data_IF_622364308575
#
_entry.id   IF_622364308575
#
_cell.length_a   1.000
_cell.length_b   1.000
_cell.length_c   1.000
_cell.angle_alpha   90.00
_cell.angle_beta   90.00
_cell.angle_gamma   90.00
#
_symmetry.space_group_name_H-M   'P 1'
#
loop_
_entity.id
_entity.type
_entity.pdbx_description
1 polymer ?
#
# COMPACT_ATOMS: atom_id res chain seq x y z
N UNK A 1 -15.80 -13.79 6.51
CA UNK A 1 -17.83 -14.26 5.71
C UNK A 1 -17.51 -12.95 4.91
N UNK A 2 -18.24 -13.45 3.47
CA UNK A 2 -17.95 -12.86 2.46
C UNK A 2 -19.51 -12.02 2.58
N UNK A 3 -19.44 -10.51 2.14
CA UNK A 3 -20.05 -9.48 2.67
C UNK A 3 -20.69 -9.58 1.42
N UNK A 4 -20.81 -9.25 0.12
CA UNK A 4 -21.08 -8.73 -1.01
C UNK A 4 -20.67 -10.07 -1.93
N UNK A 5 -21.60 -10.43 -2.73
CA UNK A 5 -21.12 -11.15 -4.17
C UNK A 5 -21.86 -10.82 -5.64
N UNK A 6 -21.25 -10.33 -6.47
CA UNK A 6 -21.36 -9.62 -7.63
C UNK A 6 -21.53 -10.20 -8.66
N UNK A 7 -23.07 -10.36 -9.14
CA UNK A 7 -23.34 -11.57 -10.24
C UNK A 7 -23.76 -11.02 -11.56
N UNK A 8 -23.12 -11.02 -12.44
CA UNK A 8 -22.61 -10.65 -13.99
C UNK A 8 -23.37 -12.17 -14.98
N UNK A 9 -23.82 -11.79 -16.50
CA UNK A 9 -23.48 -12.35 -17.63
C UNK A 9 -22.08 -13.03 -17.62
N UNK A 10 -22.06 -14.61 -18.09
CA UNK A 10 -21.05 -15.59 -18.22
C UNK A 10 -20.29 -14.50 -20.10
N UNK A 11 -18.87 -14.66 -19.75
CA UNK A 11 -18.65 -14.39 -21.04
C UNK A 11 -17.50 -15.57 -21.43
N UNK A 12 -17.82 -16.26 -23.19
CA UNK A 12 -17.07 -16.77 -23.73
C UNK A 12 -15.97 -16.32 -24.00
N UNK A 13 -15.15 -17.02 -23.75
CA UNK A 13 -13.48 -16.47 -23.91
C UNK A 13 -12.65 -17.53 -25.01
N UNK A 14 -12.42 -16.74 -26.36
CA UNK A 14 -11.29 -17.29 -26.81
C UNK A 14 -9.96 -16.99 -26.69
N UNK A 15 -9.53 -15.80 -26.21
CA UNK A 15 -8.14 -15.22 -25.98
C UNK A 15 -8.04 -14.86 -24.68
N UNK A 16 -7.63 -15.33 -23.75
CA UNK A 16 -6.91 -14.12 -22.20
C UNK A 16 -5.50 -13.21 -22.51
N UNK A 17 -5.53 -11.89 -22.26
CA UNK A 17 -4.65 -10.97 -21.90
C UNK A 17 -4.44 -10.55 -20.92
N UNK A 18 -3.06 -10.27 -21.00
CA UNK A 18 -2.60 -8.90 -20.08
C UNK A 18 -2.79 -7.86 -20.03
N UNK A 19 -3.16 -6.66 -19.31
CA UNK A 19 -3.25 -5.23 -19.50
C UNK A 19 -3.18 -4.49 -18.29
N UNK A 20 -1.85 -3.75 -18.27
CA UNK A 20 -1.93 -2.83 -17.09
C UNK A 20 -1.03 -1.65 -17.30
N UNK A 21 -1.48 -0.38 -16.49
CA UNK A 21 -1.02 0.81 -16.78
C UNK A 21 -0.86 1.06 -15.16
N UNK A 22 0.59 1.43 -15.28
CA UNK A 22 1.55 1.79 -13.55
C UNK A 22 2.41 3.16 -13.57
N UNK A 23 2.80 3.59 -12.36
CA UNK A 23 3.96 4.31 -12.46
C UNK A 23 5.24 3.75 -12.45
N UNK A 24 5.92 3.85 -13.12
CA UNK A 24 7.57 3.21 -13.61
C UNK A 24 8.46 3.61 -12.55
N UNK A 25 9.04 3.47 -11.24
CA UNK A 25 9.29 4.11 -10.74
C UNK A 25 11.16 4.50 -11.08
N UNK A 26 11.59 3.66 -11.93
CA UNK A 26 12.86 3.32 -12.82
C UNK A 26 13.05 4.62 -13.55
N UNK A 27 11.77 5.23 -14.17
CA UNK A 27 12.20 6.18 -15.22
C UNK A 27 11.18 7.26 -14.79
N UNK A 28 10.65 7.03 -13.67
CA UNK A 28 9.09 8.09 -13.65
C UNK A 28 8.22 8.76 -14.49
N UNK A 29 7.63 7.85 -14.83
CA UNK A 29 6.95 8.25 -16.19
C UNK A 29 5.56 6.84 -15.89
N UNK A 30 4.34 6.94 -16.86
CA UNK A 30 3.64 5.68 -16.86
C UNK A 30 4.09 5.12 -17.92
N UNK A 31 3.59 3.78 -17.44
CA UNK A 31 3.95 2.55 -18.39
C UNK A 31 2.65 1.80 -18.26
N UNK A 32 2.75 1.41 -19.85
CA UNK A 32 2.15 0.50 -20.31
C UNK A 32 2.30 -1.06 -20.55
N UNK A 33 1.94 -2.10 -19.73
CA UNK A 33 2.82 -3.36 -20.01
C UNK A 33 1.28 -3.99 -20.18
N UNK A 34 1.65 -4.90 -21.46
CA UNK A 34 0.81 -6.45 -22.06
C UNK A 34 1.22 -7.01 -22.49
N UNK A 35 0.68 -8.30 -22.29
CA UNK A 35 1.02 -9.84 -22.63
C UNK A 35 -0.13 -10.54 -23.02
N UNK A 36 0.11 -11.45 -24.34
CA UNK A 36 -0.50 -12.45 -24.84
C UNK A 36 -0.60 -13.48 -23.58
N UNK A 37 -0.28 -13.29 -22.95
CA UNK A 37 -0.41 -14.45 -21.84
C UNK A 37 -1.48 -13.74 -20.50
N UNK A 38 -2.49 -13.92 -20.56
CA UNK A 38 -3.63 -13.30 -19.52
C UNK A 38 -4.33 -14.64 -18.75
N UNK A 39 -4.62 -14.02 -17.76
CA UNK A 39 -5.34 -15.11 -16.30
C UNK A 39 -4.00 -15.77 -15.43
N UNK A 40 -3.12 -15.33 -15.63
CA UNK A 40 -1.85 -15.89 -14.54
C UNK A 40 -0.69 -14.39 -14.53
N UNK A 41 -0.35 -15.30 -13.33
CA UNK A 41 0.54 -14.37 -13.06
C UNK A 41 1.86 -13.56 -13.68
N UNK A 42 1.67 -12.15 -13.76
CA UNK A 42 2.51 -11.68 -14.98
C UNK A 42 3.89 -11.42 -14.34
N UNK A 43 4.26 -11.76 -12.88
CA UNK A 43 5.75 -11.74 -12.83
C UNK A 43 6.39 -12.85 -12.94
N UNK A 44 5.68 -14.05 -13.24
CA UNK A 44 6.13 -15.29 -13.58
C UNK A 44 6.44 -15.70 -15.02
N UNK A 45 5.35 -15.00 -16.01
CA UNK A 45 5.72 -14.57 -17.49
C UNK A 45 6.98 -13.81 -17.94
N UNK A 46 7.08 -12.90 -16.61
CA UNK A 46 8.63 -12.36 -16.49
C UNK A 46 10.02 -12.77 -16.81
N UNK A 47 9.37 -13.84 -16.16
CA UNK A 47 10.30 -14.53 -15.69
C UNK A 47 11.10 -15.53 -16.38
N UNK A 48 9.96 -16.19 -16.72
CA UNK A 48 10.11 -17.57 -18.15
C UNK A 48 10.17 -16.85 -19.66
N UNK A 49 9.29 -16.26 -20.02
CA UNK A 49 9.30 -15.47 -21.13
C UNK A 49 8.82 -14.39 -21.12
N UNK A 50 9.71 -13.35 -21.10
CA UNK A 50 10.13 -11.97 -21.00
C UNK A 50 9.68 -11.43 -22.36
N UNK A 51 10.07 -12.08 -23.65
CA UNK A 51 9.47 -11.38 -25.23
C UNK A 51 8.13 -11.38 -25.19
N UNK A 52 7.31 -12.41 -24.34
CA UNK A 52 5.95 -12.19 -24.12
C UNK A 52 5.34 -10.39 -24.06
N UNK A 53 6.11 -10.13 -22.60
CA UNK A 53 5.59 -8.71 -22.40
C UNK A 53 6.01 -7.57 -23.26
N UNK A 54 5.08 -6.80 -23.62
CA UNK A 54 5.29 -5.37 -24.44
C UNK A 54 5.43 -4.70 -23.18
N UNK A 55 6.07 -3.46 -22.98
CA UNK A 55 6.50 -2.16 -22.72
C UNK A 55 6.48 -1.24 -23.09
N UNK A 56 5.79 -0.27 -22.71
CA UNK A 56 5.62 1.14 -23.40
C UNK A 56 5.75 2.38 -22.54
N UNK A 57 6.57 3.23 -22.71
CA UNK A 57 6.49 4.45 -21.39
C UNK A 57 5.77 5.19 -22.35
N UNK A 58 4.92 6.11 -21.86
CA UNK A 58 4.49 7.28 -21.86
C UNK A 58 4.96 8.61 -21.45
N UNK A 59 4.95 9.62 -22.11
CA UNK A 59 5.87 10.05 -21.71
C UNK A 59 4.62 11.42 -20.70
N UNK A 60 4.40 11.84 -20.09
CA UNK A 60 3.44 12.61 -19.22
C UNK A 60 3.04 13.67 -19.59
N UNK A 61 3.83 14.74 -20.17
CA UNK A 61 3.23 16.01 -20.50
C UNK A 61 3.10 15.40 -21.94
N UNK A 62 2.92 14.36 -22.68
CA UNK A 62 2.02 14.43 -24.06
C UNK A 62 0.87 13.64 -23.80
N UNK A 63 1.28 12.60 -22.76
CA UNK A 63 0.14 11.14 -23.02
C UNK A 63 -0.21 10.70 -23.82
N UNK A 64 -0.89 9.58 -23.66
CA UNK A 64 -0.89 8.66 -24.83
C UNK A 64 -0.95 9.00 -25.98
N UNK A 65 0.01 8.81 -26.95
CA UNK A 65 -0.44 8.73 -28.58
C UNK A 65 -1.14 7.44 -29.03
N UNK A 66 -1.72 7.98 -30.20
CA UNK A 66 -2.57 6.79 -31.02
C UNK A 66 -1.96 5.84 -31.08
N UNK A 67 -0.26 5.66 -31.97
CA UNK A 67 0.35 4.99 -32.19
C UNK A 67 0.92 3.69 -31.42
N UNK A 68 0.72 4.25 -29.81
CA UNK A 68 1.18 3.63 -28.68
C UNK A 68 0.16 2.62 -27.94
N UNK A 69 -1.47 3.14 -28.63
CA UNK A 69 -2.41 2.28 -28.16
C UNK A 69 -2.37 1.47 -29.35
N UNK A 70 -2.04 1.74 -30.58
CA UNK A 70 -1.78 0.58 -31.78
C UNK A 70 -1.03 -0.14 -31.66
N UNK A 71 0.20 0.07 -31.13
CA UNK A 71 1.58 -0.93 -30.75
C UNK A 71 0.60 -1.86 -29.32
N UNK A 72 0.35 -1.44 -28.50
CA UNK A 72 -0.51 -2.46 -27.84
C UNK A 72 -1.33 -3.67 -28.45
N UNK A 73 -2.18 -2.68 -29.00
CA UNK A 73 -3.22 -3.82 -30.32
C UNK A 73 -2.36 -4.45 -30.80
N UNK A 74 -1.36 -4.22 -31.60
CA UNK A 74 -0.67 -4.81 -32.57
C UNK A 74 0.17 -6.20 -31.24
N UNK A 75 0.96 -6.03 -30.37
CA UNK A 75 1.73 -6.95 -29.37
C UNK A 75 1.08 -7.66 -29.43
N UNK A 76 -0.68 -7.54 -28.70
CA UNK A 76 -1.67 -8.52 -28.80
C UNK A 76 -2.14 -9.78 -29.92
N UNK A 77 -1.81 -9.53 -30.83
CA UNK A 77 -2.18 -10.29 -32.32
C UNK A 77 -3.52 -9.71 -32.85
N UNK A 78 -4.19 -8.29 -32.09
CA UNK A 78 -5.13 -8.31 -32.58
C UNK A 78 -5.24 -7.71 -33.94
N UNK A 79 -6.45 -7.60 -34.50
CA UNK A 79 -7.12 -7.14 -35.93
C UNK A 79 -8.39 -6.73 -35.98
N UNK A 80 -8.58 -6.04 -37.20
CA UNK A 80 -9.96 -5.86 -37.90
C UNK A 80 -10.77 -4.89 -36.50
N UNK A 81 -12.15 -5.38 -36.06
CA UNK A 81 -12.75 -4.64 -34.62
C UNK A 81 -12.42 -5.01 -33.49
N UNK A 82 -11.71 -5.85 -33.42
CA UNK A 82 -11.08 -6.41 -32.00
C UNK A 82 -9.94 -5.29 -31.56
N UNK A 83 -9.03 -4.74 -32.49
CA UNK A 83 -8.14 -3.93 -32.78
C UNK A 83 -8.30 -2.48 -32.25
N UNK A 84 -9.33 -2.15 -33.00
CA UNK A 84 -10.35 -1.17 -32.90
C UNK A 84 -10.18 -0.98 -31.28
N UNK A 85 -11.15 -1.46 -30.78
CA UNK A 85 -11.98 -1.71 -29.61
C UNK A 85 -10.68 -1.79 -28.62
N UNK A 86 -9.38 -2.24 -28.93
CA UNK A 86 -8.63 -2.43 -27.76
C UNK A 86 -7.84 -1.17 -28.16
N UNK A 87 -7.45 -0.43 -29.08
CA UNK A 87 -7.39 1.20 -29.19
C UNK A 87 -7.86 2.09 -28.21
N UNK A 88 -9.27 1.81 -28.51
CA UNK A 88 -10.40 2.97 -27.89
C UNK A 88 -9.88 2.76 -26.10
N UNK A 89 -9.92 1.06 -25.73
CA UNK A 89 -9.41 1.08 -24.33
C UNK A 89 -8.55 1.69 -23.77
N UNK A 90 -7.65 0.92 -24.24
CA UNK A 90 -6.15 1.09 -23.94
C UNK A 90 -6.07 2.76 -23.46
N UNK A 91 -6.65 3.53 -24.41
CA UNK A 91 -6.60 4.88 -24.39
C UNK A 91 -7.71 5.77 -23.30
N UNK A 92 -9.04 4.88 -23.32
CA UNK A 92 -9.82 5.26 -21.94
C UNK A 92 -9.22 5.18 -20.91
N UNK A 93 -8.65 4.05 -20.40
CA UNK A 93 -7.80 3.24 -19.60
C UNK A 93 -6.69 4.39 -18.93
N UNK A 94 -6.13 4.76 -19.95
CA UNK A 94 -4.83 5.85 -19.58
C UNK A 94 -5.26 7.06 -19.45
N UNK A 95 -6.57 7.32 -19.71
CA UNK A 95 -7.51 8.81 -19.28
C UNK A 95 -7.91 8.33 -17.92
N UNK A 96 -8.12 7.39 -17.60
CA UNK A 96 -9.00 6.74 -16.20
C UNK A 96 -7.70 7.38 -15.52
N UNK A 97 -6.89 6.06 -15.88
CA UNK A 97 -5.37 6.46 -14.67
C UNK A 97 -4.87 7.51 -14.64
N UNK A 98 -4.98 8.43 -15.25
CA UNK A 98 -4.23 10.14 -15.03
C UNK A 98 -6.03 10.82 -14.47
N UNK A 99 -6.45 10.91 -14.84
CA UNK A 99 -8.23 11.60 -14.09
C UNK A 99 -7.98 10.73 -12.75
N UNK A 100 -7.96 9.69 -12.38
CA UNK A 100 -8.28 9.13 -11.15
C UNK A 100 -7.28 9.07 -10.12
N UNK A 101 -6.19 10.02 -10.55
CA UNK A 101 -4.25 9.15 -9.83
C UNK A 101 -4.32 8.12 -9.50
N UNK A 102 -4.49 7.23 -10.45
CA UNK A 102 -4.14 5.77 -10.32
C UNK A 102 -2.94 5.99 -9.52
N UNK A 103 -2.18 4.90 -9.30
CA UNK A 103 -0.86 4.37 -9.19
C UNK A 103 -0.71 3.02 -9.95
N UNK A 104 -1.91 2.56 -10.50
CA UNK A 104 -1.59 0.78 -11.27
C UNK A 104 -3.20 1.01 -11.63
N UNK A 105 -3.79 0.69 -13.01
CA UNK A 105 -4.57 0.15 -13.73
C UNK A 105 -4.39 -1.31 -14.29
N UNK A 106 -4.82 -2.27 -13.51
CA UNK A 106 -4.47 -3.74 -14.37
C UNK A 106 -6.08 -4.39 -14.87
N UNK A 107 -5.91 -5.02 -15.92
CA UNK A 107 -7.06 -5.95 -16.26
C UNK A 107 -6.20 -7.04 -16.50
N UNK A 108 -6.88 -7.99 -15.82
CA UNK A 108 -6.43 -9.36 -15.77
C UNK A 108 -7.36 -10.32 -15.69
N UNK A 109 -8.04 -11.04 -16.41
CA UNK A 109 -7.82 -10.96 -17.78
C UNK A 109 -8.41 -9.93 -18.59
N UNK A 110 -7.78 -9.38 -19.97
CA UNK A 110 -8.34 -8.63 -21.12
C UNK A 110 -8.71 -9.91 -21.75
N UNK A 111 -9.76 -10.10 -22.08
CA UNK A 111 -10.61 -10.85 -23.04
C UNK A 111 -10.82 -10.73 -24.30
N UNK A 112 -10.71 -11.26 -25.45
CA UNK A 112 -11.20 -11.68 -26.61
C UNK A 112 -12.29 -12.46 -26.83
N UNK A 113 -13.35 -12.36 -26.81
CA UNK A 113 -14.31 -13.32 -27.49
C UNK A 113 -14.34 -13.86 -28.47
N UNK A 114 -15.37 -14.80 -28.67
CA UNK A 114 -15.10 -15.74 -29.86
C UNK A 114 -15.97 -15.20 -31.28
N UNK A 115 -16.84 -13.78 -30.81
CA UNK A 115 -17.58 -12.53 -31.41
C UNK A 115 -16.80 -11.28 -31.98
N UNK A 116 -15.56 -11.54 -31.35
CA UNK A 116 -14.09 -10.49 -31.74
C UNK A 116 -14.46 -9.15 -30.71
N UNK A 117 -15.34 -9.28 -29.73
CA UNK A 117 -15.15 -8.39 -28.70
C UNK A 117 -13.95 -8.41 -27.93
N UNK A 118 -13.43 -7.18 -27.35
CA UNK A 118 -12.55 -6.72 -26.51
C UNK A 118 -12.89 -6.42 -25.04
N UNK A 119 -13.13 -7.00 -23.89
CA UNK A 119 -13.69 -7.38 -22.72
C UNK A 119 -12.51 -7.24 -21.88
N UNK A 120 -12.81 -6.29 -20.75
CA UNK A 120 -12.24 -6.12 -19.16
C UNK A 120 -13.15 -7.26 -18.65
N UNK A 121 -12.40 -8.36 -18.21
CA UNK A 121 -13.52 -9.05 -17.31
C UNK A 121 -12.49 -8.51 -15.86
N UNK A 122 -11.84 -8.42 -15.57
CA UNK A 122 -11.45 -8.40 -13.97
C UNK A 122 -10.60 -7.18 -14.23
N UNK A 123 -10.18 -6.08 -13.19
CA UNK A 123 -9.58 -5.05 -13.44
C UNK A 123 -9.22 -4.75 -11.32
N UNK A 124 -7.87 -4.36 -11.35
CA UNK A 124 -7.84 -4.02 -10.09
C UNK A 124 -7.08 -2.89 -10.43
N UNK A 125 -7.61 -1.86 -9.54
CA UNK A 125 -7.32 0.02 -9.32
C UNK A 125 -6.70 -0.07 -8.07
N UNK A 126 -5.86 0.44 -8.41
CA UNK A 126 -4.64 1.09 -6.71
C UNK A 126 -4.73 2.81 -7.21
N UNK A 127 -5.53 3.49 -6.44
CA UNK A 127 -5.58 4.86 -6.44
C UNK A 127 -4.48 5.61 -5.43
N UNK A 128 -4.16 6.04 -5.51
CA UNK A 128 -2.96 7.45 -4.95
C UNK A 128 -3.88 7.74 -3.39
N UNK A 129 -3.44 7.67 -2.40
CA UNK A 129 -3.90 7.55 -1.32
C UNK A 129 -4.06 9.52 -0.97
N UNK A 130 -2.61 9.78 -1.55
CA UNK A 130 -2.34 11.48 -1.02
C UNK A 130 -3.31 11.84 -1.89
N UNK A 131 -4.10 11.61 -3.27
CA UNK A 131 -4.80 12.83 -3.99
C UNK A 131 -6.31 12.24 -4.03
N UNK A 132 -6.49 11.13 -2.69
CA UNK A 132 -7.77 10.64 -2.18
C UNK A 132 -9.25 12.21 -1.89
N UNK A 133 -8.52 13.15 -1.31
CA UNK A 133 -9.10 14.50 -0.78
C UNK A 133 -9.70 15.02 -2.14
N UNK A 134 -9.31 14.93 -3.21
CA UNK A 134 -10.11 15.64 -4.65
C UNK A 134 -10.74 14.35 -5.04
N UNK A 135 -10.72 13.60 -4.90
CA UNK A 135 -12.25 11.99 -5.38
C UNK A 135 -12.69 11.71 -4.62
N UNK A 136 -13.78 12.30 -3.65
CA UNK A 136 -14.49 11.95 -3.08
C UNK A 136 -15.50 10.38 -3.28
N UNK A 137 -15.89 10.96 -4.64
CA UNK A 137 -16.81 9.64 -5.68
C UNK A 137 -15.93 8.10 -5.23
N UNK A 138 -14.23 8.18 -5.17
CA UNK A 138 -13.56 7.24 -4.67
C UNK A 138 -13.77 6.31 -3.52
N UNK A 139 -13.26 7.40 -2.46
CA UNK A 139 -13.75 7.74 -1.51
C UNK A 139 -15.09 6.62 -0.62
N UNK A 140 -16.24 6.99 -1.64
CA UNK A 140 -17.31 6.37 -1.08
C UNK A 140 -17.52 4.90 -1.72
N UNK A 141 -16.31 4.66 -2.30
CA UNK A 141 -16.58 3.03 -2.72
C UNK A 141 -15.93 2.54 -1.90
N UNK A 142 -15.11 2.96 -0.38
CA UNK A 142 -14.25 2.58 0.62
C UNK A 142 -15.16 1.26 1.01
N UNK A 143 -15.21 0.26 1.81
CA UNK A 143 -15.62 -1.11 2.27
C UNK A 143 -14.63 -1.35 3.36
N UNK A 144 -15.26 -0.52 4.39
CA UNK A 144 -13.81 -0.71 5.49
C UNK A 144 -14.11 -2.35 6.35
N UNK A 145 -14.97 -3.14 5.68
CA UNK A 145 -15.66 -4.18 6.28
C UNK A 145 -14.64 -5.36 5.74
N UNK A 146 -13.57 -5.06 4.23
CA UNK A 146 -12.81 -5.63 3.90
C UNK A 146 -11.28 -5.18 4.34
N UNK A 147 -11.24 -4.35 5.06
CA UNK A 147 -9.95 -3.86 5.32
C UNK A 147 -9.55 -4.32 7.01
N UNK A 148 -8.12 -4.34 7.40
CA UNK A 148 -7.58 -4.85 8.42
C UNK A 148 -8.08 -3.78 9.23
N UNK A 149 -8.88 -4.31 10.56
CA UNK A 149 -9.49 -3.65 11.70
C UNK A 149 -8.71 -2.86 12.62
N UNK A 150 -7.13 -2.83 12.38
CA UNK A 150 -6.16 -2.47 13.19
C UNK A 150 -5.73 -1.34 12.43
N UNK A 151 -5.87 -1.01 11.32
CA UNK A 151 -5.70 -0.35 10.37
C UNK A 151 -6.73 0.76 9.61
N UNK A 152 -8.22 0.18 10.33
CA UNK A 152 -8.82 1.08 10.50
C UNK A 152 -9.06 2.32 11.82
N UNK A 153 -8.69 1.28 12.62
CA UNK A 153 -8.64 2.12 14.05
C UNK A 153 -7.36 2.66 14.18
N UNK A 154 -6.09 2.82 13.41
CA UNK A 154 -5.35 3.63 13.04
C UNK A 154 -5.36 4.70 12.43
N UNK A 155 -5.96 4.48 11.25
CA UNK A 155 -6.49 5.64 10.44
C UNK A 155 -7.70 6.56 11.16
N UNK A 156 -7.91 6.50 12.48
CA UNK A 156 -9.10 7.81 12.92
C UNK A 156 -8.56 8.21 13.84
N UNK A 157 -7.00 7.92 14.00
CA UNK A 157 -6.01 9.35 14.52
C UNK A 157 -4.75 9.71 14.04
N UNK A 158 -4.91 9.52 12.06
CA UNK A 158 -4.18 9.70 11.59
C UNK A 158 -2.43 9.41 11.70
N UNK A 159 -2.72 7.44 12.41
CA UNK A 159 -1.61 6.73 12.48
C UNK A 159 -1.13 5.73 11.26
N UNK A 160 -0.20 6.08 10.30
CA UNK A 160 0.53 5.05 9.63
C UNK A 160 0.82 3.85 9.87
N UNK A 161 -0.35 2.79 10.29
CA UNK A 161 -0.13 1.55 10.50
C UNK A 161 -0.64 0.33 9.38
N UNK A 162 0.60 -0.77 9.19
CA UNK A 162 0.11 -1.82 8.51
C UNK A 162 0.44 -2.99 9.55
N UNK A 163 -0.41 -4.11 9.56
CA UNK A 163 -0.52 -5.30 10.24
C UNK A 163 0.85 -6.07 9.46
N UNK A 164 1.55 -6.91 10.36
CA UNK A 164 2.37 -7.97 9.88
C UNK A 164 1.97 -8.91 10.49
N UNK A 165 2.82 -10.25 9.60
CA UNK A 165 2.54 -11.43 10.89
C UNK A 165 3.64 -11.98 11.73
N UNK A 166 4.04 -10.78 12.28
CA UNK A 166 5.27 -10.95 13.50
C UNK A 166 5.01 -10.90 14.87
N UNK A 167 6.16 -11.10 15.65
CA UNK A 167 5.87 -11.11 17.06
C UNK A 167 6.68 -9.82 18.36
N UNK A 168 7.41 -9.00 17.39
CA UNK A 168 8.18 -7.96 17.52
C UNK A 168 7.35 -6.45 17.12
N UNK A 169 6.27 -5.85 18.09
CA UNK A 169 5.51 -4.78 17.97
C UNK A 169 6.50 -3.54 17.34
N UNK A 170 6.78 -2.38 16.12
CA UNK A 170 7.41 -1.34 16.41
C UNK A 170 7.05 0.13 16.46
N UNK A 171 7.47 1.25 16.86
CA UNK A 171 6.76 2.78 16.98
C UNK A 171 7.54 3.85 16.84
N UNK A 172 7.66 4.24 15.98
CA UNK A 172 8.63 5.06 15.15
C UNK A 172 8.12 6.60 14.68
N UNK A 173 8.73 7.37 14.39
CA UNK A 173 8.21 8.64 14.15
C UNK A 173 9.03 8.51 12.38
N UNK A 174 9.11 8.25 11.77
CA UNK A 174 9.22 8.37 9.82
C UNK A 174 9.21 7.12 9.29
N UNK A 175 8.75 7.41 8.25
CA UNK A 175 8.39 5.77 7.39
C UNK A 175 9.97 5.31 7.12
N UNK A 176 10.75 5.99 6.87
CA UNK A 176 12.16 5.19 6.84
C UNK A 176 12.71 4.68 7.61
N UNK A 177 12.55 5.52 8.77
CA UNK A 177 12.98 5.04 10.66
C UNK A 177 12.16 3.80 10.59
N UNK A 178 11.04 3.71 10.17
CA UNK A 178 9.71 2.74 10.37
C UNK A 178 10.22 1.28 9.75
N UNK A 179 10.87 1.43 8.05
CA UNK A 179 11.73 0.21 7.62
C UNK A 179 12.99 0.02 8.23
N UNK A 180 13.81 0.69 8.71
CA UNK A 180 14.74 0.34 9.10
C UNK A 180 15.15 -0.41 10.21
N UNK A 181 13.92 0.21 11.54
CA UNK A 181 13.76 -0.65 12.48
C UNK A 181 12.77 -2.12 12.14
N UNK A 182 12.10 -2.29 11.56
CA UNK A 182 11.81 -3.50 11.11
C UNK A 182 12.95 -4.44 10.69
N UNK A 183 14.08 -4.13 9.64
CA UNK A 183 15.33 -4.66 9.06
C UNK A 183 15.96 -4.85 10.55
N UNK A 184 16.36 -4.00 11.22
CA UNK A 184 16.91 -4.35 12.98
C UNK A 184 16.21 -5.57 13.23
N UNK A 185 15.24 -5.55 13.33
CA UNK A 185 14.03 -6.33 14.21
C UNK A 185 14.34 -8.09 13.84
N UNK A 186 14.54 -7.85 12.43
CA UNK A 186 14.39 -9.19 11.41
C UNK A 186 16.19 -9.40 11.55
N UNK A 187 16.70 -8.88 11.66
CA UNK A 187 18.55 -8.88 11.48
C UNK A 187 18.82 -9.86 13.15
N UNK A 188 18.16 -9.28 13.44
CA UNK A 188 18.41 -9.85 15.19
C UNK A 188 17.87 -11.07 15.48
N UNK A 189 16.55 -11.99 14.68
CA UNK A 189 16.09 -12.95 14.65
C UNK A 189 14.60 -12.86 15.45
N UNK A 190 13.83 -11.72 15.31
CA UNK A 190 12.88 -11.44 15.56
C UNK A 190 11.71 -11.20 14.30
N UNK A 191 10.23 -11.47 14.22
CA UNK A 191 9.69 -10.72 13.30
C UNK A 191 8.90 -9.66 13.54
N UNK A 192 9.10 -8.59 12.83
CA UNK A 192 8.08 -7.36 12.90
C UNK A 192 6.25 -7.32 13.10
N UNK A 193 5.94 -7.21 13.44
CA UNK A 193 4.30 -7.14 14.00
C UNK A 193 3.63 -6.29 13.23
N UNK A 194 4.20 -5.27 12.67
CA UNK A 194 3.90 -4.29 12.27
C UNK A 194 4.38 -3.33 11.56
N UNK A 195 4.12 -2.56 10.64
CA UNK A 195 4.67 -0.75 10.41
C UNK A 195 3.96 -0.30 10.93
N UNK A 196 4.28 0.78 11.79
CA UNK A 196 3.97 1.90 12.17
C UNK A 196 4.82 3.19 12.59
N UNK A 197 4.06 4.46 11.41
CA UNK A 197 4.87 5.66 11.70
C UNK A 197 4.26 6.57 12.86
N UNK A 198 4.43 7.66 13.50
CA UNK A 198 3.07 8.20 13.85
C UNK A 198 3.37 9.46 13.99
N UNK A 199 4.14 9.77 12.96
CA UNK A 199 4.57 11.13 11.94
C UNK A 199 5.51 12.00 13.08
N UNK A 200 5.83 13.01 12.82
CA UNK A 200 6.75 13.69 13.09
C UNK A 200 6.16 15.09 14.47
N UNK A 201 5.36 15.17 13.90
CA UNK A 201 4.25 15.97 14.81
C UNK A 201 3.26 14.98 16.03
N UNK A 202 3.16 13.93 16.37
CA UNK A 202 2.28 13.15 17.27
C UNK A 202 2.42 13.73 18.06
N UNK A 203 1.26 14.03 18.95
CA UNK A 203 0.78 14.39 20.02
C UNK A 203 0.82 12.59 21.25
N UNK A 204 0.06 13.24 22.40
CA UNK A 204 0.01 11.95 23.61
C UNK A 204 -1.00 11.57 23.21
N UNK A 205 -2.47 11.64 22.77
CA UNK A 205 -3.62 10.99 22.38
C UNK A 205 -3.08 9.94 21.00
N UNK A 206 -2.24 10.20 20.19
CA UNK A 206 -1.66 9.57 18.73
C UNK A 206 -0.84 8.47 19.83
N UNK A 207 -0.24 8.26 20.73
CA UNK A 207 0.87 7.75 20.87
C UNK A 207 -0.34 7.07 21.91
N UNK A 208 -0.89 7.35 22.73
CA UNK A 208 -1.72 6.37 23.34
C UNK A 208 -2.28 4.93 22.64
N UNK A 209 -3.21 6.16 21.75
CA UNK A 209 -4.37 5.49 20.85
C UNK A 209 -2.85 4.16 19.97
N UNK A 210 -1.81 4.62 19.24
CA UNK A 210 -1.03 3.84 18.82
C UNK A 210 -0.57 2.58 19.56
N UNK A 211 -0.26 2.59 21.16
CA UNK A 211 0.10 1.54 21.85
C UNK A 211 -1.42 0.68 22.60
N UNK A 212 -2.34 1.16 21.91
CA UNK A 212 -3.61 0.51 22.50
C UNK A 212 -3.75 -0.53 21.02
N UNK A 213 -3.63 0.49 20.12
CA UNK A 213 -3.31 -0.63 18.84
C UNK A 213 -2.70 -1.84 19.12
N UNK A 214 -1.37 -1.73 19.47
CA UNK A 214 0.11 -2.26 19.49
C UNK A 214 -0.25 -3.56 20.40
N UNK A 215 -0.84 -3.67 21.61
CA UNK A 215 -1.08 -4.29 22.85
C UNK A 215 -2.30 -5.11 22.13
N UNK A 216 -3.41 -4.47 21.67
CA UNK A 216 -4.43 -5.60 21.18
C UNK A 216 -4.18 -6.52 20.57
N UNK A 217 -2.98 -7.11 19.58
CA UNK A 217 -2.71 -8.20 19.07
C UNK A 217 -1.71 -8.74 20.29
N UNK A 218 -2.50 -9.90 20.06
CA UNK A 218 -1.93 -11.20 20.79
C UNK A 218 -0.74 -12.00 20.25
N UNK A 219 -0.03 -11.39 19.27
CA UNK A 219 1.10 -12.10 18.71
C UNK A 219 2.37 -11.19 19.10
N UNK A 220 1.60 -9.86 19.63
CA UNK A 220 3.32 -9.38 20.48
C UNK A 220 3.53 -9.62 21.44
N UNK A 221 5.01 -10.45 21.38
CA UNK A 221 5.38 -10.45 22.56
C UNK A 221 6.43 -9.54 23.49
N UNK A 222 6.75 -8.74 22.48
CA UNK A 222 7.76 -7.03 22.49
C UNK A 222 7.41 -5.67 21.89
N UNK A 223 7.61 -4.66 22.49
CA UNK A 223 7.46 -3.83 21.55
C UNK A 223 8.50 -3.01 21.70
N UNK A 224 9.10 -2.65 20.29
CA UNK A 224 10.03 -1.28 20.37
C UNK A 224 9.54 -0.12 19.73
N UNK A 225 10.00 1.10 20.86
CA UNK A 225 9.93 1.98 20.62
C UNK A 225 11.45 2.64 19.96
N UNK A 226 11.33 3.15 18.87
CA UNK A 226 12.60 3.89 18.43
C UNK A 226 11.91 5.80 17.93
N UNK A 227 12.55 6.39 18.22
CA UNK A 227 12.33 7.61 18.44
C UNK A 227 13.62 8.60 17.97
N UNK A 228 13.41 9.37 16.74
CA UNK A 228 14.29 10.34 16.40
C UNK A 228 13.68 11.76 17.16
N UNK A 229 14.09 12.42 18.03
CA UNK A 229 13.59 13.65 17.66
C UNK A 229 13.96 14.91 17.77
N UNK A 230 12.47 15.57 16.73
CA UNK A 230 13.00 16.12 15.78
C UNK A 230 11.80 17.37 16.12
N UNK A 231 11.38 18.01 14.92
CA UNK A 231 9.94 18.94 15.76
C UNK A 231 8.99 18.22 16.97
N UNK A 232 8.87 16.61 16.93
CA UNK A 232 8.19 16.07 17.93
C UNK A 232 9.42 15.95 18.89
N UNK A 233 9.29 16.06 20.18
CA UNK A 233 10.31 15.91 21.22
C UNK A 233 9.87 14.70 22.22
N UNK A 234 11.30 14.42 22.56
CA UNK A 234 11.36 12.94 23.35
C UNK A 234 10.53 13.23 24.90
N UNK A 235 10.48 14.06 24.93
CA UNK A 235 9.86 14.39 26.20
C UNK A 235 8.18 14.35 26.55
N UNK A 236 7.80 14.61 25.53
CA UNK A 236 6.37 14.44 24.56
C UNK A 236 5.93 12.99 24.20
N UNK A 237 6.52 12.34 23.64
CA UNK A 237 6.66 10.66 23.53
C UNK A 237 7.26 9.97 25.08
N UNK A 238 7.76 10.31 25.40
CA UNK A 238 7.54 9.67 27.11
C UNK A 238 6.64 9.47 27.57
N UNK A 239 6.38 10.85 27.75
CA UNK A 239 5.10 10.92 28.37
C UNK A 239 4.00 10.49 27.93
N UNK A 240 3.86 10.53 26.52
CA UNK A 240 2.67 9.48 26.32
C UNK A 240 3.06 8.28 26.13
N UNK A 241 4.18 7.43 26.31
CA UNK A 241 4.36 6.41 26.26
C UNK A 241 4.09 5.66 28.11
N UNK A 242 4.44 6.63 29.00
CA UNK A 242 4.11 6.69 30.29
C UNK A 242 2.51 6.39 30.95
N UNK A 243 1.98 7.16 30.12
CA UNK A 243 0.21 7.34 30.21
C UNK A 243 -0.47 6.37 29.95
N UNK A 244 0.02 5.38 27.89
CA UNK A 244 -0.26 4.79 27.62
C UNK A 244 0.03 3.32 28.70
N UNK A 245 1.28 3.03 29.01
CA UNK A 245 1.79 2.01 29.83
C UNK A 245 0.72 1.67 30.86
N UNK A 246 0.49 2.54 32.01
CA UNK A 246 -0.15 2.75 32.86
C UNK A 246 -1.50 2.35 32.68
N UNK A 247 -2.49 3.15 31.70
CA UNK A 247 -3.91 3.19 31.22
C UNK A 247 -4.00 1.72 30.74
N UNK A 248 -3.03 1.11 30.28
CA UNK A 248 -3.11 -0.19 29.42
C UNK A 248 -2.96 -1.74 30.47
N UNK A 249 -1.88 -1.29 31.01
CA UNK A 249 -1.40 -2.49 32.23
C UNK A 249 -0.71 -3.37 31.34
N UNK A 250 0.01 -2.41 30.96
CA UNK A 250 1.22 -3.28 29.67
C UNK A 250 1.76 -4.50 30.46
N UNK A 251 1.60 -5.77 29.52
CA UNK A 251 2.19 -6.78 30.34
C UNK A 251 3.35 -7.00 29.39
N UNK A 252 3.59 -6.66 27.89
CA UNK A 252 4.65 -7.09 27.10
C UNK A 252 5.93 -6.34 27.63
N UNK A 253 7.45 -6.91 27.18
CA UNK A 253 8.85 -5.87 27.23
C UNK A 253 8.15 -4.84 25.99
N UNK A 254 9.32 -3.75 26.98
CA UNK A 254 8.98 -2.54 26.30
C UNK A 254 10.48 -2.17 25.98
N UNK A 255 10.84 -1.51 25.29
CA UNK A 255 12.29 -1.45 25.03
C UNK A 255 12.05 0.14 24.13
N UNK A 256 12.91 1.05 24.39
CA UNK A 256 12.96 2.26 24.17
C UNK A 256 14.11 3.16 24.09
N UNK A 257 14.18 3.09 22.52
CA UNK A 257 15.32 4.13 22.07
C UNK A 257 14.78 5.45 22.02
N UNK A 258 15.13 6.34 22.58
CA UNK A 258 14.94 8.04 22.53
C UNK A 258 16.69 8.80 21.87
N UNK A 259 16.42 10.02 20.73
CA UNK A 259 17.42 10.46 20.51
C UNK A 259 16.99 11.82 20.03
N UNK A 260 17.74 12.70 19.93
CA UNK A 260 17.35 13.93 19.35
C UNK A 260 16.85 14.95 20.40
N UNK A 261 16.05 15.92 20.20
CA UNK A 261 15.22 17.23 21.04
C UNK A 261 14.96 16.76 22.38
N UNK A 262 15.11 17.41 23.42
CA UNK A 262 14.64 17.09 24.47
C UNK A 262 15.20 15.67 25.50
N UNK A 263 15.71 15.01 24.37
CA UNK A 263 16.43 13.36 25.07
C UNK A 263 16.37 13.24 26.84
N UNK A 264 17.48 14.01 27.04
CA UNK A 264 17.62 13.93 28.38
C UNK A 264 16.30 14.06 29.18
N UNK A 265 15.10 14.89 29.40
CA UNK A 265 14.20 15.21 29.46
C UNK A 265 13.13 13.66 29.85
N UNK A 266 12.86 13.36 28.05
CA UNK A 266 12.63 12.33 27.67
C UNK A 266 12.97 11.03 28.65
N UNK A 267 13.98 10.57 28.81
CA UNK A 267 15.04 9.76 29.53
C UNK A 267 14.26 9.58 30.82
N UNK A 268 14.43 11.13 31.23
CA UNK A 268 14.28 11.08 33.01
C UNK A 268 13.07 10.94 33.35
N UNK A 269 11.95 11.31 32.39
CA UNK A 269 10.16 10.65 32.63
C UNK A 269 10.49 9.17 32.91
N UNK A 270 11.06 8.41 31.69
CA UNK A 270 11.08 7.31 31.77
C UNK A 270 11.33 6.42 33.03
N UNK A 271 12.25 6.75 33.82
CA UNK A 271 13.29 6.22 34.31
C UNK A 271 12.31 6.42 35.91
N UNK A 272 11.80 8.23 35.54
CA UNK A 272 10.91 8.08 36.72
C UNK A 272 9.41 7.22 37.16
N UNK A 273 9.15 6.84 35.68
CA UNK A 273 7.88 6.43 35.86
C UNK A 273 7.73 4.97 36.29
N UNK A 274 8.85 4.39 37.01
CA UNK A 274 8.20 2.97 37.94
C UNK A 274 8.37 2.01 36.99
N UNK A 275 7.95 2.25 35.39
CA UNK A 275 7.75 0.90 34.53
C UNK A 275 8.60 0.37 34.60
N UNK A 276 8.78 -1.24 33.92
CA UNK A 276 9.79 -2.23 33.92
C UNK A 276 10.16 -1.86 32.14
N UNK A 277 11.19 -1.28 31.89
CA UNK A 277 11.60 -0.47 30.84
C UNK A 277 12.28 -0.65 30.25
N UNK A 278 13.54 -1.25 29.09
CA UNK A 278 14.71 -1.23 28.97
C UNK A 278 15.40 -0.14 27.54
#
# INVERSE_FOLDING_TARGET
EVGTVYFTEASDIDKEFYLAILSDRATSKPIIIASTEGGVDIEEVAEKSPEKITKILIDPSLGIRPYQARQVAFSLGLRGDSFKQCVKLVSKLYDFFWAKDCSQVEVNPLVLTPTGDVLALDAKVNFDSNALFRHPDVVELRDISEEDPKEVEASKFDLNYIALDGNVACMVNGAGLAMATMDIIKHYGGSPANFLDVGGGANEEQVENAFRILVSDDAVKAILVNIFGGIMKCDVIATGIVNAARKLDMKVPLVVRLEGTNVEQGKQILADSGLALE
#
